data_IF_614538052806
#
_entry.id   IF_614538052806
#
_cell.length_a   1.000
_cell.length_b   1.000
_cell.length_c   1.000
_cell.angle_alpha   90.00
_cell.angle_beta   90.00
_cell.angle_gamma   90.00
#
_symmetry.space_group_name_H-M   'P 1'
#
loop_
_entity.id
_entity.type
_entity.pdbx_description
1 polymer ?
#
# COMPACT_ATOMS: atom_id res chain seq x y z
N UNK A 1 -10.97 -18.07 -5.41
CA UNK A 1 -10.42 -19.09 -4.24
C UNK A 1 -10.41 -19.31 -2.70
N UNK A 2 -10.36 -18.25 -2.41
CA UNK A 2 -10.32 -17.58 -1.28
C UNK A 2 -11.47 -17.58 -0.32
N UNK A 3 -12.70 -17.27 -1.10
CA UNK A 3 -14.36 -17.38 -1.16
C UNK A 3 -14.40 -18.31 -0.60
N UNK A 4 -14.44 -19.52 -0.85
CA UNK A 4 -15.13 -20.82 -0.49
C UNK A 4 -14.17 -21.90 0.55
N UNK A 5 -13.24 -21.91 0.85
CA UNK A 5 -12.47 -22.78 2.13
C UNK A 5 -11.87 -21.82 3.02
N UNK A 6 -12.44 -21.75 4.41
CA UNK A 6 -11.82 -20.82 5.82
C UNK A 6 -10.19 -21.21 5.88
N UNK A 7 -9.86 -22.67 5.15
CA UNK A 7 -8.74 -22.94 6.23
C UNK A 7 -7.20 -22.91 4.70
N UNK A 8 -8.13 -22.20 3.68
CA UNK A 8 -7.24 -21.94 2.48
C UNK A 8 -6.23 -20.52 3.03
N UNK A 9 -5.08 -20.74 2.85
CA UNK A 9 -3.74 -20.18 3.64
C UNK A 9 -2.93 -20.09 1.94
N UNK A 10 -3.09 -18.96 1.11
CA UNK A 10 -2.13 -18.61 0.06
C UNK A 10 -0.45 -18.75 0.03
N UNK A 11 -0.08 -18.31 1.58
CA UNK A 11 1.33 -18.28 2.07
C UNK A 11 1.76 -19.74 1.94
N UNK A 12 1.13 -20.94 2.08
CA UNK A 12 1.71 -21.81 2.59
C UNK A 12 1.63 -23.57 1.31
N UNK A 13 1.09 -22.41 0.10
CA UNK A 13 0.83 -22.82 -1.28
C UNK A 13 2.29 -23.38 -2.19
N UNK A 14 2.82 -23.96 -2.40
CA UNK A 14 3.66 -24.06 -3.18
C UNK A 14 3.81 -23.04 -4.55
N UNK A 15 5.09 -22.27 -5.05
CA UNK A 15 4.97 -21.57 -6.24
C UNK A 15 4.65 -22.20 -7.66
N UNK A 16 4.54 -23.70 -7.01
CA UNK A 16 4.40 -23.92 -8.72
C UNK A 16 2.43 -24.36 -8.64
N UNK A 17 2.18 -24.52 -7.79
CA UNK A 17 0.63 -24.41 -7.41
C UNK A 17 0.22 -23.26 -7.75
N UNK A 18 0.75 -22.47 -6.74
CA UNK A 18 0.22 -20.48 -7.25
C UNK A 18 0.34 -20.35 -8.41
N UNK A 19 1.58 -20.80 -9.15
CA UNK A 19 1.85 -20.38 -10.94
C UNK A 19 0.75 -21.07 -11.65
N UNK A 20 -0.12 -22.06 -11.42
CA UNK A 20 -1.51 -22.60 -12.23
C UNK A 20 -2.91 -21.02 -12.11
N UNK A 21 -2.22 -20.64 -11.24
CA UNK A 21 -3.75 -19.10 -10.61
C UNK A 21 -3.48 -18.14 -11.19
N UNK A 22 -1.87 -17.77 -11.63
CA UNK A 22 -0.86 -16.71 -12.07
C UNK A 22 -2.24 -15.55 -12.81
N UNK A 23 -3.07 -16.04 -14.31
CA UNK A 23 -3.47 -15.39 -14.82
C UNK A 23 -5.16 -14.65 -14.30
N UNK A 24 -5.75 -15.78 -13.72
CA UNK A 24 -6.33 -15.49 -12.67
C UNK A 24 -6.30 -13.84 -11.75
N UNK A 25 -5.42 -14.01 -11.13
CA UNK A 25 -4.62 -13.19 -9.98
C UNK A 25 -4.31 -12.25 -10.28
N UNK A 26 -3.35 -12.20 -11.69
CA UNK A 26 -3.17 -11.00 -12.25
C UNK A 26 -4.53 -9.94 -12.52
N UNK A 27 -5.78 -10.90 -13.63
CA UNK A 27 -6.53 -10.31 -13.88
C UNK A 27 -7.41 -9.77 -12.75
N UNK A 28 -7.83 -10.27 -11.43
CA UNK A 28 -8.50 -9.87 -10.45
C UNK A 28 -7.93 -9.13 -9.54
N UNK A 29 -6.55 -8.99 -9.55
CA UNK A 29 -5.93 -8.01 -8.50
C UNK A 29 -4.95 -7.07 -9.42
N UNK A 30 -5.06 -7.44 -10.53
CA UNK A 30 -3.70 -6.65 -11.24
C UNK A 30 -2.48 -6.92 -11.21
N UNK A 31 -1.83 -7.87 -10.26
CA UNK A 31 -0.82 -8.64 -10.32
C UNK A 31 -0.71 -9.81 -9.42
N UNK A 32 0.76 -10.47 -9.46
CA UNK A 32 1.03 -11.90 -8.95
C UNK A 32 2.19 -11.81 -8.28
N UNK A 33 2.04 -12.57 -7.15
CA UNK A 33 3.59 -12.87 -5.78
C UNK A 33 2.81 -14.02 -5.67
N UNK A 34 4.85 -14.83 -5.89
CA UNK A 34 4.81 -16.19 -5.57
C UNK A 34 4.74 -16.67 -4.01
N UNK A 35 3.61 -17.42 -3.62
CA UNK A 35 3.95 -17.80 -2.41
C UNK A 35 5.53 -17.54 -1.31
N UNK A 36 6.61 -17.95 -1.89
CA UNK A 36 7.70 -17.51 -1.81
C UNK A 36 8.55 -16.41 -1.66
N UNK A 37 7.76 -15.38 -2.46
CA UNK A 37 8.01 -13.98 -2.26
C UNK A 37 7.09 -13.18 -1.75
N UNK A 38 6.34 -13.81 -0.55
CA UNK A 38 5.34 -13.14 -0.06
C UNK A 38 5.90 -12.37 1.22
N UNK A 39 5.85 -11.28 1.81
CA UNK A 39 6.92 -10.43 2.86
C UNK A 39 7.13 -11.35 3.89
N UNK A 40 6.43 -12.36 4.33
CA UNK A 40 6.26 -13.07 5.55
C UNK A 40 7.37 -14.33 5.40
N UNK A 41 6.93 -14.94 4.48
CA UNK A 41 8.42 -16.10 3.93
C UNK A 41 9.30 -15.57 3.52
N UNK A 42 9.68 -14.40 2.51
CA UNK A 42 11.02 -14.00 2.98
C UNK A 42 11.35 -13.33 3.94
N UNK A 43 10.81 -12.65 5.07
CA UNK A 43 11.29 -12.50 6.60
C UNK A 43 11.62 -13.19 7.30
N UNK A 44 10.82 -14.45 7.24
CA UNK A 44 11.32 -15.62 8.12
C UNK A 44 12.49 -16.50 7.52
N UNK A 45 12.92 -16.39 6.39
CA UNK A 45 14.29 -16.41 5.66
C UNK A 45 15.31 -15.70 5.62
N UNK A 46 14.70 -14.23 5.65
CA UNK A 46 15.51 -13.08 5.94
C UNK A 46 17.12 -13.43 6.52
N UNK A 47 17.34 -13.52 7.62
CA UNK A 47 18.27 -13.80 9.11
C UNK A 47 19.01 -14.46 8.13
N UNK A 48 18.72 -15.85 7.82
CA UNK A 48 19.45 -16.86 6.96
C UNK A 48 20.50 -16.60 5.59
N UNK A 49 19.68 -16.01 5.04
CA UNK A 49 19.66 -15.49 3.53
C UNK A 49 20.73 -14.17 3.59
N UNK A 50 21.93 -15.07 3.29
CA UNK A 50 23.49 -13.81 2.93
C UNK A 50 23.11 -13.37 1.78
N UNK A 51 22.49 -13.50 0.73
CA UNK A 51 21.98 -12.39 -0.76
C UNK A 51 20.82 -12.07 -0.39
N UNK A 52 20.27 -11.70 0.91
CA UNK A 52 18.83 -11.08 1.17
C UNK A 52 18.39 -9.76 0.16
N UNK A 53 19.36 -9.28 -0.02
CA UNK A 53 19.31 -7.88 -0.92
C UNK A 53 19.09 -8.19 -2.38
N UNK A 54 19.47 -9.04 -2.68
CA UNK A 54 19.44 -9.88 -4.47
C UNK A 54 18.16 -10.42 -4.25
N UNK A 55 17.45 -11.58 -3.19
CA UNK A 55 16.44 -11.71 -3.06
C UNK A 55 15.17 -10.51 -3.38
N UNK A 56 15.56 -9.44 -2.35
CA UNK A 56 14.45 -8.56 -2.33
C UNK A 56 13.86 -7.51 -3.69
N UNK A 57 15.59 -7.23 -4.29
CA UNK A 57 15.63 -7.26 -5.72
C UNK A 57 14.94 -7.90 -6.90
N UNK A 58 14.78 -8.83 -6.69
CA UNK A 58 14.30 -10.09 -7.54
C UNK A 58 12.78 -10.15 -6.96
N UNK A 59 12.23 -10.27 -6.00
CA UNK A 59 10.89 -9.99 -5.55
C UNK A 59 10.64 -8.63 -5.81
N UNK A 60 10.88 -7.73 -5.76
CA UNK A 60 10.52 -6.22 -6.56
C UNK A 60 10.41 -6.57 -8.26
N UNK A 61 11.49 -6.97 -8.87
CA UNK A 61 11.59 -6.86 -10.13
C UNK A 61 10.05 -8.32 -10.69
N UNK A 62 10.18 -8.78 -9.75
CA UNK A 62 8.93 -10.04 -10.22
C UNK A 62 7.60 -9.30 -9.82
N UNK A 63 7.40 -8.58 -9.51
CA UNK A 63 6.05 -8.53 -9.13
C UNK A 63 5.73 -6.94 -10.05
N UNK A 64 6.73 -6.06 -10.12
CA UNK A 64 6.21 -4.97 -11.60
C UNK A 64 6.19 -5.94 -13.03
N UNK A 65 6.88 -6.98 -12.89
CA UNK A 65 7.11 -7.60 -14.23
C UNK A 65 5.67 -9.02 -14.34
N UNK A 66 4.99 -9.01 -13.01
CA UNK A 66 4.10 -10.12 -13.20
C UNK A 66 2.69 -9.10 -13.58
N UNK A 67 2.64 -7.62 -13.57
CA UNK A 67 1.55 -6.43 -14.03
C UNK A 67 1.35 -6.11 -15.39
N UNK A 68 2.76 -6.96 -16.24
CA UNK A 68 2.87 -6.43 -17.66
C UNK A 68 2.13 -6.88 -18.57
N UNK A 69 1.66 -6.16 -19.24
CA UNK A 69 0.49 -6.64 -20.13
C UNK A 69 -1.26 -6.65 -19.40
N UNK A 70 -1.15 -6.06 -18.30
CA UNK A 70 -2.05 -6.16 -17.93
C UNK A 70 -2.84 -4.42 -17.66
N UNK A 71 -3.82 -4.54 -17.14
CA UNK A 71 -4.44 -2.82 -16.75
C UNK A 71 -3.63 -2.26 -15.92
N UNK A 72 -3.14 -3.18 -15.55
CA UNK A 72 -2.23 -2.52 -14.16
C UNK A 72 -0.87 -2.34 -14.18
N UNK A 73 -0.50 -2.53 -15.44
CA UNK A 73 0.85 -2.35 -16.22
C UNK A 73 1.36 -0.80 -15.76
N UNK A 74 0.64 0.32 -15.83
CA UNK A 74 1.39 1.75 -15.42
C UNK A 74 1.37 1.69 -13.69
N UNK A 75 0.44 1.47 -13.26
CA UNK A 75 0.73 1.07 -11.60
C UNK A 75 1.53 1.11 -11.15
N UNK A 76 2.66 -0.35 -11.50
CA UNK A 76 3.21 -1.19 -11.06
C UNK A 76 4.77 -0.94 -11.70
N UNK A 77 4.99 -0.24 -13.34
CA UNK A 77 5.98 0.02 -13.39
C UNK A 77 6.87 0.89 -12.75
N UNK A 78 7.71 0.61 -12.15
CA UNK A 78 9.05 1.93 -11.55
C UNK A 78 8.49 1.82 -10.10
N UNK A 79 7.59 0.88 -9.91
CA UNK A 79 7.20 1.15 -8.52
C UNK A 79 7.89 0.86 -7.47
N UNK A 80 9.18 0.11 -7.46
CA UNK A 80 9.84 -0.25 -6.73
C UNK A 80 11.57 1.02 -7.10
N UNK A 81 11.40 1.88 -7.97
CA UNK A 81 12.50 2.34 -8.39
C UNK A 81 13.59 3.10 -7.67
N UNK A 82 12.78 3.62 -6.34
CA UNK A 82 13.36 4.59 -5.23
C UNK A 82 13.55 3.79 -4.10
N UNK A 83 13.72 2.41 -4.21
CA UNK A 83 13.89 1.20 -3.52
C UNK A 83 15.66 1.25 -3.31
N UNK A 84 16.35 1.13 -3.43
CA UNK A 84 17.96 0.41 -3.32
C UNK A 84 18.23 0.04 -2.35
N UNK A 85 18.26 -1.52 -2.34
CA UNK A 85 18.73 -2.66 -1.35
C UNK A 85 20.24 -2.55 -1.57
N UNK A 86 20.75 -2.20 -2.63
CA UNK A 86 22.04 -1.89 -2.72
C UNK A 86 23.27 -1.11 -2.28
N UNK A 87 21.97 -0.62 -1.66
CA UNK A 87 22.54 0.96 -1.24
C UNK A 87 23.51 1.33 -0.33
N UNK A 88 24.84 1.76 -0.36
CA UNK A 88 26.26 2.35 0.60
C UNK A 88 25.30 2.74 1.83
N UNK A 89 24.13 3.61 1.93
CA UNK A 89 23.94 3.83 2.48
C UNK A 89 23.16 3.44 3.97
N UNK A 90 22.71 2.05 3.27
CA UNK A 90 22.33 0.78 4.53
C UNK A 90 23.73 0.11 4.81
N UNK A 91 24.61 0.04 4.14
CA UNK A 91 26.04 -0.74 4.70
C UNK A 91 26.92 -0.13 3.76
N UNK A 92 28.54 -0.40 4.50
CA UNK A 92 29.27 -0.47 3.01
C UNK A 92 30.05 -1.85 2.53
N UNK A 93 28.75 -2.81 3.44
CA UNK A 93 29.13 -4.56 2.79
C UNK A 93 28.03 -5.02 2.76
N UNK A 94 27.62 -6.03 1.91
CA UNK A 94 26.06 -7.12 1.91
C UNK A 94 25.70 -7.63 3.42
N UNK A 95 26.78 -7.63 4.16
CA UNK A 95 26.31 -8.40 5.09
C UNK A 95 25.95 -7.31 6.15
N UNK A 96 26.65 -5.88 5.70
CA UNK A 96 25.71 -4.49 6.92
C UNK A 96 24.30 -4.53 6.23
N UNK A 97 24.26 -4.47 4.90
CA UNK A 97 23.14 -4.25 4.85
C UNK A 97 21.91 -4.76 4.59
N UNK A 98 22.40 -6.34 4.84
CA UNK A 98 21.37 -7.49 4.52
C UNK A 98 20.67 -7.57 6.35
N UNK A 99 21.37 -6.82 7.14
CA UNK A 99 21.30 -6.76 8.44
C UNK A 99 20.81 -5.62 8.82
N UNK A 100 20.35 -4.61 7.90
CA UNK A 100 19.69 -3.21 8.14
C UNK A 100 18.14 -3.54 7.41
N UNK A 101 18.18 -4.44 6.59
CA UNK A 101 17.19 -4.95 5.78
C UNK A 101 15.99 -6.32 6.94
N UNK A 102 16.69 -6.78 7.60
CA UNK A 102 16.31 -7.67 8.07
C UNK A 102 15.67 -6.47 9.60
N UNK A 103 16.15 -6.19 10.04
CA UNK A 103 15.89 -4.97 11.14
C UNK A 103 14.67 -3.82 10.74
N UNK A 104 14.53 -3.80 8.81
CA UNK A 104 13.52 -2.79 8.40
C UNK A 104 12.36 -3.65 8.60
N UNK A 105 12.59 -4.92 7.62
CA UNK A 105 11.61 -5.78 8.10
C UNK A 105 10.24 -6.51 9.28
N UNK A 106 11.61 -6.49 10.06
CA UNK A 106 11.24 -6.83 11.72
C UNK A 106 10.64 -5.19 11.65
N UNK A 107 10.97 -4.50 11.88
CA UNK A 107 10.36 -3.17 11.76
C UNK A 107 8.77 -2.97 11.19
N UNK A 108 8.79 -3.17 9.90
CA UNK A 108 7.28 -2.94 9.30
C UNK A 108 6.51 -4.65 9.87
N UNK A 109 7.13 -5.36 10.23
CA UNK A 109 6.13 -6.60 10.48
C UNK A 109 5.57 -5.91 11.56
N UNK A 110 6.15 -5.31 13.03
CA UNK A 110 5.28 -5.00 14.05
C UNK A 110 4.71 -3.45 14.53
N UNK A 111 4.61 -3.50 13.09
CA UNK A 111 3.60 -2.46 12.74
C UNK A 111 1.79 -2.94 12.96
N UNK A 112 1.30 -2.06 13.68
CA UNK A 112 -0.18 -3.02 13.67
C UNK A 112 -0.68 -2.54 12.90
N UNK A 113 -0.97 -2.83 11.84
CA UNK A 113 -1.79 -2.32 10.52
C UNK A 113 -3.27 -2.77 10.28
N UNK A 114 -3.87 -3.14 11.29
CA UNK A 114 -5.05 -3.70 11.05
C UNK A 114 -5.47 -5.00 10.22
N UNK A 115 -6.51 -5.43 10.89
CA UNK A 115 -6.50 -6.80 9.76
C UNK A 115 -7.74 -6.39 9.15
N UNK A 116 -7.51 -6.62 7.03
CA UNK A 116 -8.45 -6.14 6.62
C UNK A 116 -9.94 -6.66 6.84
N UNK A 117 -10.37 -7.76 7.76
CA UNK A 117 -11.94 -8.20 8.01
C UNK A 117 -12.51 -7.82 8.96
N UNK A 118 -11.00 -6.64 10.10
CA UNK A 118 -11.72 -5.93 10.93
C UNK A 118 -12.06 -4.96 10.37
N UNK A 119 -11.69 -4.12 9.46
CA UNK A 119 -11.32 -2.74 9.25
C UNK A 119 -12.45 -1.84 9.40
N UNK A 120 -12.48 -1.21 10.50
CA UNK A 120 -12.69 0.27 11.36
C UNK A 120 -11.83 1.08 10.99
N UNK A 121 -10.56 0.90 11.12
CA UNK A 121 -9.57 1.87 10.73
C UNK A 121 -8.49 2.20 9.58
N UNK A 122 -9.04 2.33 8.69
CA UNK A 122 -8.41 2.83 7.37
C UNK A 122 -6.80 3.27 8.00
N UNK A 123 -5.85 2.09 8.43
CA UNK A 123 -4.41 2.12 8.80
C UNK A 123 -3.64 2.24 7.49
N UNK A 124 -3.53 2.23 6.65
CA UNK A 124 -2.80 2.41 5.10
C UNK A 124 -3.17 4.11 5.22
N UNK A 125 -4.52 4.35 5.08
CA UNK A 125 -4.77 5.88 4.51
C UNK A 125 -4.24 6.54 5.50
N UNK A 126 -4.36 6.65 6.86
CA UNK A 126 -4.18 7.25 7.69
C UNK A 126 -2.48 7.34 7.86
N UNK A 127 -1.46 5.89 7.53
CA UNK A 127 -0.10 5.93 7.39
C UNK A 127 0.49 7.08 6.25
N UNK A 128 -0.59 6.62 5.14
CA UNK A 128 -0.28 7.73 3.81
C UNK A 128 -0.50 8.96 4.01
N UNK A 129 -1.26 9.58 4.74
CA UNK A 129 -1.54 10.77 5.42
C UNK A 129 -0.29 11.39 5.75
N UNK A 130 0.08 10.50 7.43
CA UNK A 130 1.15 10.44 8.29
C UNK A 130 2.47 10.64 7.52
N UNK A 131 2.79 9.76 6.25
CA UNK A 131 3.81 10.47 5.56
C UNK A 131 3.66 11.64 4.70
N UNK A 132 2.52 11.61 4.19
CA UNK A 132 2.28 13.08 3.61
C UNK A 132 2.78 14.29 4.24
N UNK A 133 2.11 14.56 5.06
CA UNK A 133 2.25 15.46 6.74
C UNK A 133 3.77 15.73 6.84
N UNK A 134 4.68 14.44 6.85
CA UNK A 134 6.02 14.43 7.50
C UNK A 134 6.68 15.04 5.64
N UNK A 135 6.53 14.71 4.61
CA UNK A 135 6.79 15.34 3.02
C UNK A 135 6.91 16.50 3.04
N UNK A 136 5.55 17.14 3.36
CA UNK A 136 5.01 18.87 3.40
C UNK A 136 6.01 19.94 4.83
N UNK A 137 6.44 18.57 5.66
CA UNK A 137 7.05 19.54 6.52
C UNK A 137 8.67 19.16 6.19
N UNK A 138 9.22 18.12 5.15
CA UNK A 138 10.43 18.31 5.02
C UNK A 138 11.02 19.23 3.81
N UNK A 139 9.60 19.51 2.77
CA UNK A 139 9.97 19.90 1.26
C UNK A 139 10.11 21.41 1.44
N UNK A 140 9.70 22.06 2.86
CA UNK A 140 9.34 23.43 3.16
C UNK A 140 8.42 23.99 2.27
N UNK A 141 8.70 25.22 1.56
CA UNK A 141 7.55 26.14 0.70
C UNK A 141 6.99 25.20 0.03
N UNK A 142 7.15 24.49 -0.74
CA UNK A 142 6.61 23.42 -1.64
C UNK A 142 5.81 22.42 -1.18
N UNK A 143 5.94 21.83 0.13
CA UNK A 143 4.81 20.72 0.67
C UNK A 143 3.81 21.22 1.02
N UNK A 144 3.15 22.84 1.56
CA UNK A 144 1.79 22.95 1.55
C UNK A 144 0.88 22.96 0.54
N UNK A 145 1.39 22.77 -1.02
CA UNK A 145 0.46 22.75 -2.10
C UNK A 145 0.11 21.68 -2.33
N UNK A 146 0.21 20.86 -1.87
CA UNK A 146 -0.56 18.77 -1.73
C UNK A 146 -0.90 18.47 -0.89
N UNK A 147 -1.03 19.23 0.53
CA UNK A 147 -1.87 18.37 1.42
C UNK A 147 -2.28 19.22 2.25
N UNK A 148 -3.61 18.79 2.77
CA UNK A 148 -4.92 19.60 3.40
C UNK A 148 -4.44 18.87 4.96
N UNK A 149 -4.23 19.12 5.73
CA UNK A 149 -4.64 18.94 7.62
C UNK A 149 -6.08 18.21 7.45
N UNK A 150 -6.04 17.36 8.09
CA UNK A 150 -7.10 16.02 8.11
C UNK A 150 -8.23 17.22 9.17
N UNK A 151 -7.97 17.66 9.77
CA UNK A 151 -8.39 18.53 10.87
C UNK A 151 -9.13 19.66 10.40
N UNK A 152 -8.58 20.03 8.41
CA UNK A 152 -8.92 21.48 7.73
C UNK A 152 -9.97 20.53 7.15
N UNK A 153 -9.56 19.67 6.30
CA UNK A 153 -10.27 18.84 6.00
C UNK A 153 -11.69 18.08 6.37
N UNK A 154 -11.56 17.81 7.86
CA UNK A 154 -12.97 17.37 8.78
C UNK A 154 -13.76 18.71 8.90
N UNK A 155 -13.34 20.19 8.87
CA UNK A 155 -14.00 21.08 9.91
C UNK A 155 -14.89 21.54 8.11
N UNK A 156 -14.21 21.64 6.84
CA UNK A 156 -14.58 21.96 5.67
C UNK A 156 -16.03 21.06 4.84
N UNK A 157 -15.61 19.56 5.23
CA UNK A 157 -16.69 18.72 4.95
C UNK A 157 -17.84 18.62 5.76
N UNK A 158 -17.50 18.98 7.18
CA UNK A 158 -18.67 19.31 8.54
C UNK A 158 -19.52 20.82 7.52
N UNK A 159 -18.93 21.28 7.55
CA UNK A 159 -19.22 23.47 7.19
C UNK A 159 -20.49 22.84 6.04
N UNK A 160 -19.51 22.14 4.63
CA UNK A 160 -20.20 22.16 3.36
C UNK A 160 -21.46 20.55 3.63
N UNK A 161 -21.47 19.92 4.80
CA UNK A 161 -22.69 19.03 5.04
C UNK A 161 -23.78 19.52 5.70
N UNK A 162 -22.89 20.60 7.03
CA UNK A 162 -24.33 21.15 7.65
C UNK A 162 -25.00 19.88 8.32
N UNK A 163 -26.34 19.80 8.08
CA UNK A 163 -27.22 19.05 8.71
C UNK A 163 -27.31 17.65 7.38
N UNK A 164 -26.77 17.79 6.70
CA UNK A 164 -27.24 17.02 5.61
C UNK A 164 -26.60 15.16 5.81
N UNK A 165 -28.01 14.24 6.34
CA UNK A 165 -27.45 12.67 6.09
C UNK A 165 -26.64 11.90 5.05
N UNK A 166 -27.48 12.38 3.88
CA UNK A 166 -27.40 12.13 2.28
C UNK A 166 -27.02 12.86 1.68
N UNK A 167 -26.57 12.72 0.15
CA UNK A 167 -26.15 13.77 -1.05
C UNK A 167 -26.05 13.05 -2.05
N UNK A 168 -26.24 13.75 -2.88
CA UNK A 168 -26.34 12.76 -4.02
C UNK A 168 -24.92 13.05 -5.13
N UNK A 169 -23.74 13.80 -4.94
CA UNK A 169 -22.56 13.43 -5.32
C UNK A 169 -21.92 14.66 -4.01
N UNK A 170 -20.24 14.22 -4.01
CA UNK A 170 -19.82 14.71 -3.52
C UNK A 170 -18.21 15.23 -4.54
N UNK A 171 -18.13 16.10 -4.74
CA UNK A 171 -17.26 16.98 -5.86
C UNK A 171 -16.01 17.84 -5.26
N UNK A 172 -15.06 17.77 -5.49
CA UNK A 172 -13.66 18.23 -5.36
C UNK A 172 -12.46 18.48 -6.41
N UNK A 173 -13.25 20.10 -6.63
CA UNK A 173 -12.55 20.22 -8.32
C UNK A 173 -10.96 20.49 -7.70
N UNK A 174 -10.07 20.49 -6.91
CA UNK A 174 -9.08 20.51 -6.64
C UNK A 174 -8.57 19.15 -6.29
N UNK A 175 -8.97 18.11 -6.25
CA UNK A 175 -8.69 16.98 -5.05
C UNK A 175 -7.45 16.95 -4.95
N UNK A 176 -6.37 16.67 -5.13
CA UNK A 176 -5.28 16.37 -5.21
C UNK A 176 -4.74 15.42 -4.53
N UNK A 177 -4.64 15.00 -3.35
CA UNK A 177 -4.11 14.00 -2.75
C UNK A 177 -5.55 13.11 -2.48
N UNK A 178 -6.91 13.53 -2.78
CA UNK A 178 -8.40 13.40 -2.02
C UNK A 178 -8.45 13.23 -0.90
N UNK A 179 -7.53 13.74 -0.01
CA UNK A 179 -8.03 14.17 1.26
C UNK A 179 -9.33 14.77 1.79
N UNK A 180 -10.40 15.60 1.10
CA UNK A 180 -11.75 16.18 1.40
C UNK A 180 -12.41 15.15 1.07
N UNK A 181 -12.36 14.82 0.12
CA UNK A 181 -13.01 13.44 -0.52
C UNK A 181 -13.53 11.85 0.47
N UNK A 182 -11.86 11.37 0.88
CA UNK A 182 -12.26 10.40 1.96
C UNK A 182 -12.70 10.80 3.11
N UNK A 183 -12.61 11.91 3.47
CA UNK A 183 -12.77 12.44 4.66
C UNK A 183 -14.42 13.00 4.72
N UNK A 184 -15.13 13.29 3.42
CA UNK A 184 -16.65 13.18 3.26
C UNK A 184 -16.83 11.60 3.20
N UNK A 185 -16.02 10.85 2.73
CA UNK A 185 -16.62 9.41 2.47
C UNK A 185 -16.80 8.72 4.27
N UNK A 186 -15.90 9.05 5.04
CA UNK A 186 -15.52 9.02 5.80
C UNK A 186 -16.43 9.38 7.08
N UNK A 187 -17.00 10.57 6.98
CA UNK A 187 -18.46 11.31 7.77
C UNK A 187 -19.47 11.02 7.42
N UNK A 188 -19.75 10.56 6.18
CA UNK A 188 -21.50 10.49 5.39
C UNK A 188 -22.14 9.11 5.57
N UNK A 189 -20.35 7.81 5.13
CA UNK A 189 -20.65 6.57 4.75
C UNK A 189 -20.61 6.61 3.73
N UNK A 190 -19.98 5.66 2.54
CA UNK A 190 -20.06 5.55 0.85
C UNK A 190 -21.66 5.30 0.47
N UNK A 191 -22.81 4.77 1.44
CA UNK A 191 -24.18 4.41 1.07
C UNK A 191 -25.00 5.57 1.35
N UNK A 192 -24.52 6.65 1.82
CA UNK A 192 -25.49 7.78 2.03
C UNK A 192 -24.84 8.78 0.55
N UNK A 193 -24.01 8.69 -0.11
CA UNK A 193 -23.78 9.67 -1.71
C UNK A 193 -24.04 8.51 -2.74
N UNK A 194 -25.03 8.83 -3.33
CA UNK A 194 -26.01 7.81 -4.27
C UNK A 194 -25.11 7.71 -5.69
N UNK A 195 -24.39 9.19 -6.06
CA UNK A 195 -23.60 9.18 -7.29
C UNK A 195 -22.20 9.19 -7.31
N UNK A 196 -21.74 9.04 -6.00
CA UNK A 196 -20.10 8.93 -5.68
C UNK A 196 -19.54 10.10 -5.55
N UNK A 197 -18.16 9.90 -5.25
CA UNK A 197 -17.37 10.76 -5.39
C UNK A 197 -16.21 11.41 -6.72
N UNK A 198 -16.21 12.68 -7.02
CA UNK A 198 -15.69 12.98 -8.09
C UNK A 198 -14.35 14.11 -7.77
#
# INVERSE_FOLDING_TARGET
>A
IEAGNPDFDYAKLSDEDAEGAREDLVATKGFFILPSELFENVREKAKNDENLNETLEKVFNNIELSAQGSDSEDDFKGLFDDIDVNSNKLGATVAKRNDKLVKLMDGVASMKLGNYKDNTIDAFGDAYEFLMGMYASNAGKSGGEYYTPQEVSELLTKIALGNKTEVNKVYDPACGSGSLLLKAAKILGKENVRQGFY
#
